data_IF_404579634365
#
_entry.id   IF_404579634365
#
_cell.length_a   1.000
_cell.length_b   1.000
_cell.length_c   1.000
_cell.angle_alpha   90.00
_cell.angle_beta   90.00
_cell.angle_gamma   90.00
#
_symmetry.space_group_name_H-M   'P 1'
#
loop_
_entity.id
_entity.type
_entity.pdbx_description
1 polymer ?
#
# COMPACT_ATOMS: atom_id res chain seq x y z
N UNK A 1 58.30 -30.85 -8.12
CA UNK A 1 57.56 -29.51 -6.99
C UNK A 1 57.26 -28.56 -7.49
N UNK A 2 56.06 -27.64 -7.30
CA UNK A 2 55.83 -26.70 -7.42
C UNK A 2 54.09 -26.68 -6.33
N UNK A 3 54.44 -25.79 -5.46
CA UNK A 3 53.34 -25.85 -4.46
C UNK A 3 52.80 -24.67 -4.78
N UNK A 4 51.44 -24.31 -4.61
CA UNK A 4 50.80 -22.92 -4.35
C UNK A 4 50.40 -21.68 -5.37
N UNK A 5 49.01 -22.07 -5.41
CA UNK A 5 48.23 -20.97 -5.97
C UNK A 5 47.17 -20.99 -5.41
N UNK A 6 46.93 -20.69 -3.92
CA UNK A 6 45.74 -20.37 -3.07
C UNK A 6 44.96 -19.05 -3.09
N UNK A 7 44.62 -18.63 -4.09
CA UNK A 7 43.81 -17.41 -4.07
C UNK A 7 42.29 -17.05 -3.92
N UNK A 8 41.66 -17.13 -2.23
CA UNK A 8 40.70 -17.55 -2.07
C UNK A 8 40.15 -15.47 -2.07
N UNK A 9 39.06 -15.83 -3.50
CA UNK A 9 38.34 -14.09 -3.62
C UNK A 9 37.63 -14.44 -2.56
N UNK A 10 37.61 -13.67 -1.89
CA UNK A 10 36.14 -13.41 -0.41
C UNK A 10 35.24 -12.93 -1.03
N UNK A 11 33.88 -13.32 -1.68
CA UNK A 11 32.79 -12.58 -1.85
C UNK A 11 32.20 -11.68 -0.76
N UNK A 12 32.20 -10.60 -0.79
CA UNK A 12 31.97 -9.57 0.01
C UNK A 12 30.09 -9.43 0.14
N UNK A 13 29.59 -10.26 0.75
CA UNK A 13 27.91 -10.30 0.69
C UNK A 13 27.70 -8.98 1.46
N UNK A 14 27.69 -7.85 0.30
CA UNK A 14 26.97 -6.55 1.07
C UNK A 14 25.62 -6.97 1.76
N UNK A 15 25.47 -7.19 3.33
CA UNK A 15 23.99 -7.44 3.78
C UNK A 15 23.41 -5.62 3.74
N UNK A 16 22.75 -5.48 3.07
CA UNK A 16 21.97 -4.35 3.20
C UNK A 16 20.87 -4.54 3.93
N UNK A 17 21.29 -4.43 5.41
CA UNK A 17 19.96 -3.83 6.51
C UNK A 17 19.08 -2.74 6.02
N UNK A 18 17.66 -3.78 5.09
CA UNK A 18 16.86 -2.42 5.31
C UNK A 18 16.31 -1.86 6.73
N UNK A 19 16.68 -1.03 7.33
CA UNK A 19 15.81 -0.31 8.34
C UNK A 19 14.03 -0.48 8.10
N UNK A 20 13.54 -0.78 9.27
CA UNK A 20 12.10 -0.71 9.09
C UNK A 20 12.04 0.72 9.44
N UNK A 21 11.43 1.50 8.62
CA UNK A 21 10.67 2.71 8.54
C UNK A 21 9.75 3.02 9.99
N UNK A 22 9.73 4.25 10.78
CA UNK A 22 9.13 4.33 11.63
C UNK A 22 7.29 4.25 10.84
N UNK A 23 6.57 3.51 11.57
CA UNK A 23 5.02 3.57 10.89
C UNK A 23 4.52 5.05 11.56
N UNK A 24 4.93 5.70 11.33
CA UNK A 24 4.19 7.10 11.16
C UNK A 24 2.57 6.62 10.76
N UNK A 25 1.57 6.87 11.56
CA UNK A 25 0.37 6.39 10.83
C UNK A 25 -0.15 7.11 9.82
N UNK A 26 -0.10 6.53 8.84
CA UNK A 26 0.04 6.73 7.82
C UNK A 26 -1.66 8.20 7.33
N UNK A 27 -1.34 9.58 7.21
CA UNK A 27 -2.22 10.32 7.00
C UNK A 27 -3.42 9.93 5.82
N UNK A 28 -4.32 9.77 6.05
CA UNK A 28 -5.28 8.92 5.02
C UNK A 28 -5.21 9.92 3.10
N UNK A 29 -4.16 9.16 2.69
CA UNK A 29 -3.77 9.91 1.09
C UNK A 29 -5.14 9.46 0.62
N UNK A 30 -5.82 10.64 0.01
CA UNK A 30 -6.75 10.80 -1.13
C UNK A 30 -6.30 10.74 -2.65
N UNK A 31 -6.28 9.90 -3.85
CA UNK A 31 -5.85 9.91 -4.85
C UNK A 31 -7.28 10.10 -6.00
N UNK A 32 -7.03 10.80 -6.83
CA UNK A 32 -8.04 10.85 -8.38
C UNK A 32 -8.24 9.10 -9.17
N UNK A 33 -7.15 8.72 -8.81
CA UNK A 33 -6.76 7.65 -9.89
C UNK A 33 -6.49 6.78 -8.58
N UNK A 34 -7.27 5.33 -9.14
CA UNK A 34 -6.53 4.35 -8.38
C UNK A 34 -5.00 3.44 -9.22
N UNK A 35 -4.38 3.70 -9.73
CA UNK A 35 -3.08 4.16 -10.17
C UNK A 35 -2.45 4.44 -8.95
N UNK A 36 -2.66 6.02 -8.51
CA UNK A 36 -1.97 6.62 -8.25
C UNK A 36 -1.64 6.22 -7.00
N UNK A 37 -3.34 5.82 -6.48
CA UNK A 37 -3.60 4.76 -4.96
C UNK A 37 -2.81 3.78 -4.71
N UNK A 38 -2.80 2.34 -5.71
CA UNK A 38 -1.86 1.61 -5.83
C UNK A 38 -0.67 1.77 -6.02
N UNK A 39 0.27 2.93 -6.58
CA UNK A 39 1.75 3.29 -6.45
C UNK A 39 1.91 3.40 -4.99
N UNK A 40 1.01 3.98 -4.25
CA UNK A 40 1.07 4.41 -2.88
C UNK A 40 1.17 3.27 -1.59
N UNK A 41 0.05 2.52 -1.83
CA UNK A 41 -0.09 1.15 -1.44
C UNK A 41 0.22 0.29 -1.97
N UNK A 42 1.27 -0.64 -2.66
CA UNK A 42 1.34 -1.63 -3.27
C UNK A 42 0.77 -3.06 -3.09
N UNK A 43 1.07 -3.12 -1.86
CA UNK A 43 0.24 -4.50 -1.00
C UNK A 43 -0.83 -4.11 -0.58
N UNK A 44 -1.57 -2.88 -0.44
CA UNK A 44 -3.16 -2.97 0.00
C UNK A 44 -3.88 -3.46 -1.30
N UNK A 45 -4.94 -3.18 -0.36
CA UNK A 45 -6.36 -3.23 -1.23
C UNK A 45 -6.62 -1.86 -1.85
N UNK A 46 -6.99 -1.29 -2.67
CA UNK A 46 -7.40 0.14 -3.32
C UNK A 46 -9.11 0.47 -2.95
N UNK A 47 -9.55 0.86 -2.30
CA UNK A 47 -11.14 1.25 -1.71
C UNK A 47 -11.59 2.72 -2.54
N UNK A 48 -12.57 2.69 -3.16
CA UNK A 48 -13.17 3.84 -3.05
C UNK A 48 -14.14 4.13 -1.48
N UNK A 49 -13.28 5.29 -1.17
CA UNK A 49 -14.02 6.24 0.05
C UNK A 49 -14.98 7.44 -0.24
N UNK A 50 -16.13 7.14 0.20
CA UNK A 50 -17.09 8.33 0.14
C UNK A 50 -17.44 9.53 1.57
N UNK A 51 -15.97 10.25 0.88
CA UNK A 51 -15.60 11.19 2.12
C UNK A 51 -16.42 11.70 2.80
N UNK A 52 -17.73 12.52 2.67
CA UNK A 52 -18.81 12.53 3.55
C UNK A 52 -19.26 11.53 4.56
N UNK A 53 -19.08 9.89 4.24
CA UNK A 53 -20.55 9.35 5.03
C UNK A 53 -19.21 8.20 5.75
N UNK A 54 -17.70 8.25 5.02
CA UNK A 54 -16.78 7.42 5.75
C UNK A 54 -16.83 5.84 5.78
N UNK A 55 -17.76 5.73 4.23
CA UNK A 55 -18.21 4.52 3.79
C UNK A 55 -16.73 3.79 3.09
N UNK A 56 -16.45 3.09 2.50
CA UNK A 56 -15.45 3.14 1.35
C UNK A 56 -16.32 1.59 0.95
N UNK A 57 -15.91 1.01 -0.66
CA UNK A 57 -16.25 0.02 -1.43
C UNK A 57 -15.55 -0.17 -2.33
N UNK A 58 -15.25 -1.78 -2.40
CA UNK A 58 -14.37 -2.49 -2.67
C UNK A 58 -14.19 -2.74 -4.37
N UNK A 59 -13.20 -2.72 -5.10
CA UNK A 59 -13.23 -3.27 -6.67
C UNK A 59 -14.22 -3.94 -6.78
N UNK A 60 -15.14 -3.54 -7.98
CA UNK A 60 -16.38 -4.42 -8.79
C UNK A 60 -17.50 -4.23 -7.62
N UNK A 61 -17.70 -3.55 -6.69
CA UNK A 61 -18.62 -2.82 -5.92
C UNK A 61 -19.31 -1.68 -6.58
N UNK A 62 -20.44 -1.92 -6.68
CA UNK A 62 -21.52 -1.06 -7.41
C UNK A 62 -21.42 0.45 -7.25
N UNK A 63 -20.74 1.52 -5.95
CA UNK A 63 -20.52 2.38 -5.93
C UNK A 63 -18.92 2.67 -6.22
N UNK A 64 -18.02 1.45 -6.23
CA UNK A 64 -16.63 1.85 -6.56
C UNK A 64 -16.31 3.09 -7.86
N UNK A 65 -15.35 3.98 -7.69
CA UNK A 65 -15.86 5.41 -8.30
C UNK A 65 -17.11 6.12 -9.06
N UNK A 66 -18.07 6.20 -8.10
CA UNK A 66 -19.41 6.55 -8.67
C UNK A 66 -19.84 7.55 -8.06
N UNK A 67 -19.22 8.11 -6.59
CA UNK A 67 -19.91 9.39 -6.09
C UNK A 67 -19.04 10.39 -6.90
N UNK A 68 -19.46 11.54 -6.35
CA UNK A 68 -18.93 12.89 -6.92
C UNK A 68 -17.93 12.97 -5.58
N UNK A 69 -17.58 13.16 -4.63
CA UNK A 69 -17.33 13.34 -3.35
C UNK A 69 -16.35 12.06 -2.94
N UNK A 70 -15.79 11.02 -3.86
CA UNK A 70 -15.15 10.32 -2.94
C UNK A 70 -13.29 10.53 -3.66
N UNK A 71 -12.82 9.31 -3.23
CA UNK A 71 -10.98 9.23 -3.54
C UNK A 71 -10.92 7.62 -3.88
N UNK A 72 -9.95 7.61 -4.30
CA UNK A 72 -9.64 6.10 -3.92
C UNK A 72 -8.38 6.61 -2.85
N UNK A 73 -8.16 5.46 -1.98
CA UNK A 73 -7.67 5.24 -0.90
C UNK A 73 -6.88 4.09 -0.37
N UNK A 74 -6.00 3.69 0.10
CA UNK A 74 -5.64 2.61 0.64
C UNK A 74 -6.53 2.27 2.09
N UNK A 75 -6.92 0.82 1.84
CA UNK A 75 -8.09 0.32 3.06
C UNK A 75 -7.67 0.16 4.57
N UNK A 76 -6.00 -0.22 4.48
CA UNK A 76 -5.57 0.21 5.59
C UNK A 76 -5.79 1.39 6.50
N UNK A 77 -5.28 2.50 5.37
CA UNK A 77 -5.27 4.13 5.93
C UNK A 77 -6.82 4.42 5.91
N UNK A 78 -7.33 3.46 5.37
CA UNK A 78 -9.36 4.06 5.55
C UNK A 78 -9.57 3.65 7.02
N UNK A 79 -9.24 1.92 7.37
CA UNK A 79 -9.24 1.44 8.50
C UNK A 79 -8.98 2.73 9.73
N UNK A 80 -7.59 3.01 9.86
CA UNK A 80 -6.88 3.88 10.29
C UNK A 80 -7.60 4.96 10.94
N UNK A 81 -8.37 5.54 9.92
CA UNK A 81 -8.73 6.95 9.60
C UNK A 81 -10.20 6.35 10.34
N UNK A 82 -10.80 5.33 10.59
CA UNK A 82 -12.22 5.20 11.22
C UNK A 82 -12.72 4.77 10.44
N UNK A 83 -12.55 4.89 8.96
CA UNK A 83 -13.80 4.95 7.91
C UNK A 83 -13.93 2.94 8.00
N UNK A 84 -15.07 2.42 7.13
CA UNK A 84 -15.51 1.23 7.05
C UNK A 84 -16.23 0.93 6.21
N UNK A 85 -16.21 -0.31 5.85
CA UNK A 85 -16.61 -1.03 4.40
C UNK A 85 -18.39 -0.98 4.09
N UNK A 86 -18.57 -0.59 2.85
CA UNK A 86 -20.64 -1.13 2.60
C UNK A 86 -20.96 -2.57 3.16
N UNK A 87 -21.77 -2.65 3.88
CA UNK A 87 -21.87 -3.73 4.53
C UNK A 87 -22.97 -4.46 3.41
N UNK A 88 -23.27 -4.20 2.78
CA UNK A 88 -24.44 -4.83 1.54
C UNK A 88 -23.55 -5.36 0.23
N UNK A 89 -22.26 -5.25 0.47
CA UNK A 89 -21.55 -5.13 -0.77
C UNK A 89 -22.03 -3.98 -2.22
N UNK A 90 -22.36 -3.31 -2.00
CA UNK A 90 -22.72 -2.11 -2.37
C UNK A 90 -21.86 -1.12 -2.95
#
# INVERSE_FOLDING_TARGET
MVRAFFARVLVGFLLITAAPAPLTAAQLAQFPTEQQAQQHCPDDYIVWLNLPSGIYHYKGQRWYGATKNGAFVCKAEADAAGDRASRNGQ
#
